data_IF_449352544970
#
_entry.id   IF_449352544970
#
_cell.length_a   1.000
_cell.length_b   1.000
_cell.length_c   1.000
_cell.angle_alpha   90.00
_cell.angle_beta   90.00
_cell.angle_gamma   90.00
#
_symmetry.space_group_name_H-M   'P 1'
#
loop_
_entity.id
_entity.type
_entity.pdbx_description
1 polymer ?
#
# COMPACT_ATOMS: atom_id res chain seq x y z
N UNK A 1 -4.87 11.88 15.30
CA UNK A 1 -5.30 12.17 13.50
C UNK A 1 -5.16 13.18 13.23
N UNK A 2 -4.82 13.98 12.24
CA UNK A 2 -5.15 14.90 11.64
C UNK A 2 -5.06 15.03 10.32
N UNK A 3 -5.93 15.41 9.22
CA UNK A 3 -6.35 15.22 8.28
C UNK A 3 -7.51 16.26 7.41
N UNK A 4 -7.34 17.08 6.24
CA UNK A 4 -8.33 17.71 5.36
C UNK A 4 -8.87 16.84 4.43
N UNK A 5 -10.18 16.60 4.89
CA UNK A 5 -11.16 15.58 4.11
C UNK A 5 -12.41 16.60 3.38
N UNK A 6 -12.61 16.98 2.04
CA UNK A 6 -13.61 16.86 1.50
C UNK A 6 -14.82 16.09 1.56
N UNK A 7 -15.98 17.08 2.10
CA UNK A 7 -17.08 16.03 2.43
C UNK A 7 -18.30 16.41 1.95
N UNK A 8 -19.70 15.72 1.40
CA UNK A 8 -20.59 16.13 1.17
C UNK A 8 -21.15 17.23 1.46
N UNK A 9 -22.12 18.49 0.66
CA UNK A 9 -22.76 19.49 1.53
C UNK A 9 -23.06 19.06 2.62
N UNK A 10 -24.26 18.05 2.47
CA UNK A 10 -25.04 17.14 3.45
C UNK A 10 -24.58 17.05 5.05
N UNK A 11 -23.13 15.99 4.53
CA UNK A 11 -22.89 16.00 5.93
C UNK A 11 -21.81 16.78 6.32
N UNK A 12 -21.79 18.16 5.62
CA UNK A 12 -21.13 19.44 6.17
C UNK A 12 -21.87 20.45 6.76
N UNK A 13 -23.14 20.35 6.43
CA UNK A 13 -24.49 20.85 7.02
C UNK A 13 -24.77 19.89 8.41
N UNK A 14 -24.72 19.36 8.92
CA UNK A 14 -24.89 18.38 9.53
C UNK A 14 -24.03 18.20 10.63
N UNK A 15 -22.62 18.31 10.24
CA UNK A 15 -21.46 18.47 11.10
C UNK A 15 -21.75 20.16 11.98
N UNK A 16 -21.95 20.93 11.27
CA UNK A 16 -22.12 22.15 12.01
C UNK A 16 -23.20 22.13 12.75
N UNK A 17 -24.66 22.02 12.57
CA UNK A 17 -25.70 21.63 13.58
C UNK A 17 -24.83 20.85 14.83
N UNK A 18 -24.75 19.59 14.45
CA UNK A 18 -24.12 18.77 15.61
C UNK A 18 -23.04 19.76 16.66
N UNK A 19 -23.01 20.68 16.42
CA UNK A 19 -21.46 21.59 17.04
C UNK A 19 -22.71 22.91 17.48
N UNK A 20 -23.76 22.87 17.48
CA UNK A 20 -24.56 23.94 17.97
C UNK A 20 -24.98 23.98 19.12
N UNK A 21 -24.54 25.32 20.14
CA UNK A 21 -24.99 25.01 21.14
C UNK A 21 -23.96 24.48 22.27
N UNK A 22 -22.31 23.72 21.90
CA UNK A 22 -22.09 22.67 22.35
C UNK A 22 -20.76 23.35 22.49
N UNK A 23 -19.93 23.15 23.87
CA UNK A 23 -18.39 23.43 24.28
C UNK A 23 -17.69 22.70 23.53
N UNK A 24 -16.15 23.16 23.75
CA UNK A 24 -15.60 22.25 22.93
C UNK A 24 -14.89 20.74 23.61
N UNK A 25 -15.42 20.51 25.26
CA UNK A 25 -15.43 19.23 25.62
C UNK A 25 -16.45 18.58 25.37
N UNK A 26 -17.72 19.14 24.48
CA UNK A 26 -19.04 18.27 24.68
C UNK A 26 -18.54 16.81 23.38
N UNK A 27 -19.68 15.98 23.75
CA UNK A 27 -19.03 15.01 22.64
C UNK A 27 -19.77 15.55 21.42
N UNK A 28 -19.22 15.76 20.18
CA UNK A 28 -20.09 15.66 18.85
C UNK A 28 -20.84 14.78 18.47
N UNK A 29 -21.41 13.16 18.86
CA UNK A 29 -22.10 12.88 18.67
C UNK A 29 -23.43 12.46 19.77
N UNK A 30 -23.58 13.12 20.50
CA UNK A 30 -24.16 13.13 22.06
C UNK A 30 -25.23 12.15 22.47
N UNK A 31 -25.82 12.06 21.02
CA UNK A 31 -27.17 11.07 20.79
C UNK A 31 -26.42 9.66 20.48
N UNK A 32 -25.06 9.21 19.85
CA UNK A 32 -24.54 8.13 19.16
C UNK A 32 -23.79 7.17 20.23
N UNK A 33 -23.89 5.72 20.52
CA UNK A 33 -23.46 4.52 21.00
C UNK A 33 -22.92 4.06 20.35
N UNK A 34 -21.36 3.91 20.32
CA UNK A 34 -20.85 2.42 19.90
C UNK A 34 -22.01 0.99 20.00
N UNK A 35 -22.73 0.99 21.06
CA UNK A 35 -23.95 -0.08 21.20
C UNK A 35 -24.70 0.16 20.31
N UNK A 36 -25.46 0.97 19.88
CA UNK A 36 -26.55 1.64 19.24
C UNK A 36 -26.01 1.29 17.81
N UNK A 37 -24.70 2.22 17.11
CA UNK A 37 -24.49 2.24 16.03
C UNK A 37 -24.09 0.55 15.67
N UNK A 38 -23.47 -0.20 16.26
CA UNK A 38 -23.31 -1.53 15.69
C UNK A 38 -24.76 -2.84 16.17
N UNK A 39 -25.51 -2.18 16.75
CA UNK A 39 -27.34 -3.08 16.81
C UNK A 39 -27.43 -2.82 15.46
N UNK A 40 -27.30 -1.27 15.04
CA UNK A 40 -27.68 -0.83 13.44
C UNK A 40 -27.52 -1.70 12.40
N UNK A 41 -26.15 -1.54 12.42
CA UNK A 41 -25.26 -2.29 11.38
C UNK A 41 -25.83 -3.91 11.03
N UNK A 42 -25.48 -4.18 12.59
CA UNK A 42 -26.21 -5.97 12.24
C UNK A 42 -27.49 -5.91 12.10
N UNK A 43 -28.69 -5.20 12.24
CA UNK A 43 -29.95 -5.09 11.35
C UNK A 43 -29.43 -5.00 10.05
N UNK A 44 -28.54 -4.50 9.40
CA UNK A 44 -28.29 -4.32 7.54
C UNK A 44 -27.52 -5.52 7.30
N UNK A 45 -27.27 -6.03 8.45
CA UNK A 45 -25.89 -7.21 7.72
C UNK A 45 -25.29 -7.68 8.93
N UNK A 46 -25.93 -9.47 9.09
CA UNK A 46 -25.31 -9.82 9.84
C UNK A 46 -24.07 -10.26 10.51
N UNK A 47 -23.44 -9.96 11.73
CA UNK A 47 -21.82 -9.96 11.59
C UNK A 47 -21.42 -8.38 11.37
N UNK A 48 -22.10 -7.81 10.98
CA UNK A 48 -21.47 -6.53 10.82
C UNK A 48 -21.57 -5.39 11.72
N UNK A 49 -19.89 -4.41 11.54
CA UNK A 49 -19.59 -4.21 13.26
C UNK A 49 -19.07 -2.78 12.17
N UNK A 50 -19.12 -1.79 13.11
CA UNK A 50 -18.03 -0.26 12.94
C UNK A 50 -16.02 -1.12 12.15
N UNK A 51 -15.74 -2.38 13.34
CA UNK A 51 -14.60 -2.72 12.98
C UNK A 51 -14.28 -3.39 11.15
N UNK A 52 -15.31 -4.13 10.75
CA UNK A 52 -15.40 -4.83 9.53
C UNK A 52 -15.27 -3.52 8.55
N UNK A 53 -15.67 -2.63 8.44
CA UNK A 53 -15.15 -1.64 8.01
C UNK A 53 -13.91 -1.14 7.54
N UNK A 54 -12.96 -0.90 8.64
CA UNK A 54 -11.85 -0.77 8.37
C UNK A 54 -10.99 -2.49 8.44
N UNK A 55 -11.07 -3.36 8.31
CA UNK A 55 -10.72 -4.83 7.61
C UNK A 55 -11.02 -4.97 5.85
N UNK A 56 -12.21 -4.50 5.62
CA UNK A 56 -12.76 -4.27 4.26
C UNK A 56 -12.02 -3.17 3.29
N UNK A 57 -12.48 -1.91 4.06
CA UNK A 57 -11.30 -1.03 3.13
C UNK A 57 -10.05 -1.25 3.02
N UNK A 58 -9.45 -1.71 4.37
CA UNK A 58 -7.86 -2.09 4.20
C UNK A 58 -7.69 -3.18 3.25
N UNK A 59 -8.04 -3.88 3.32
CA UNK A 59 -8.22 -5.48 2.36
C UNK A 59 -8.34 -5.01 0.61
N UNK A 60 -9.56 -4.23 0.53
CA UNK A 60 -10.12 -3.68 -0.30
C UNK A 60 -8.60 -2.88 -1.28
N UNK A 61 -8.15 -1.78 -0.84
CA UNK A 61 -7.17 -1.19 -1.13
C UNK A 61 -5.85 -1.94 -1.12
N UNK A 62 -5.54 -3.03 -0.64
CA UNK A 62 -4.36 -3.69 -0.94
C UNK A 62 -4.61 -4.58 -2.15
N UNK A 63 -5.91 -5.26 -2.56
CA UNK A 63 -6.05 -5.65 -4.16
C UNK A 63 -6.07 -4.86 -4.82
N UNK A 64 -6.73 -3.58 -4.77
CA UNK A 64 -6.97 -2.69 -5.73
C UNK A 64 -5.50 -1.92 -6.41
N UNK A 65 -4.75 -1.92 -5.51
CA UNK A 65 -3.20 -1.40 -5.45
C UNK A 65 -2.28 -2.34 -5.80
N UNK A 66 -2.39 -3.67 -5.49
CA UNK A 66 -1.73 -4.56 -5.82
C UNK A 66 -1.56 -5.24 -7.73
N UNK A 67 -3.56 -4.81 -7.94
CA UNK A 67 -3.74 -5.03 -9.44
C UNK A 67 -3.08 -4.03 -10.39
N UNK A 68 -2.88 -3.25 -9.23
CA UNK A 68 -2.76 -1.62 -10.46
C UNK A 68 -0.76 -1.23 -10.25
N UNK A 69 -0.11 -1.56 -9.10
CA UNK A 69 1.45 -1.15 -9.29
C UNK A 69 1.82 -2.42 -9.65
N UNK A 70 1.45 -3.90 -10.02
CA UNK A 70 2.46 -4.90 -9.85
C UNK A 70 2.52 -4.95 -11.57
N UNK A 71 3.87 -4.53 -11.68
CA UNK A 71 4.33 -5.14 -13.39
C UNK A 71 4.88 -6.72 -13.57
N UNK A 72 4.03 -7.37 -14.38
CA UNK A 72 4.07 -9.12 -14.67
C UNK A 72 6.06 -9.41 -14.50
N UNK A 73 6.65 -8.43 -15.85
CA UNK A 73 8.00 -8.27 -16.17
C UNK A 73 9.05 -7.82 -15.20
N UNK A 74 8.65 -7.46 -14.06
CA UNK A 74 9.14 -7.30 -13.06
C UNK A 74 10.21 -8.22 -12.43
N UNK A 75 11.15 -7.66 -11.86
CA UNK A 75 12.16 -8.52 -10.82
C UNK A 75 11.47 -8.71 -9.55
N UNK A 76 11.94 -9.69 -9.25
CA UNK A 76 11.37 -9.75 -7.72
C UNK A 76 11.38 -8.87 -6.33
N UNK A 77 12.33 -8.63 -6.91
CA UNK A 77 12.49 -6.74 -5.57
C UNK A 77 11.69 -5.88 -6.13
N UNK A 78 11.46 -5.45 -7.26
CA UNK A 78 10.59 -4.60 -7.85
C UNK A 78 9.33 -5.14 -7.67
N UNK A 79 8.79 -6.33 -7.71
CA UNK A 79 7.46 -6.59 -7.19
C UNK A 79 7.16 -6.43 -5.74
N UNK A 80 8.46 -7.04 -4.82
CA UNK A 80 8.39 -6.67 -3.76
C UNK A 80 7.76 -4.95 -3.09
N UNK A 81 8.64 -3.95 -3.97
CA UNK A 81 8.84 -2.92 -3.81
C UNK A 81 7.19 -2.62 -4.29
N UNK A 82 6.62 -2.65 -4.73
CA UNK A 82 5.04 -2.39 -5.56
C UNK A 82 4.28 -3.22 -4.24
N UNK A 83 4.30 -4.36 -3.95
CA UNK A 83 3.89 -4.71 -2.87
C UNK A 83 3.82 -3.59 -1.28
N UNK A 84 4.83 -3.38 -1.14
CA UNK A 84 5.26 -2.47 0.03
C UNK A 84 4.54 -0.98 -0.37
N UNK A 85 4.62 -0.64 -1.39
CA UNK A 85 3.63 0.83 -1.81
C UNK A 85 2.59 0.42 -1.72
N UNK A 86 1.77 -0.88 -2.00
CA UNK A 86 0.26 -1.12 -1.85
C UNK A 86 0.03 -0.92 -0.58
N UNK A 87 0.75 -1.82 0.51
CA UNK A 87 0.55 -2.22 2.08
C UNK A 87 0.61 -0.50 2.41
N UNK A 88 1.51 0.47 2.01
CA UNK A 88 1.92 1.82 2.46
C UNK A 88 0.30 2.79 2.41
N UNK A 89 -0.59 2.01 1.51
CA UNK A 89 -1.28 3.06 1.31
C UNK A 89 -2.55 2.81 1.71
N UNK A 90 -2.51 1.29 2.13
CA UNK A 90 -3.30 0.46 3.08
C UNK A 90 -3.29 1.37 4.78
N UNK A 91 -1.42 1.76 4.67
CA UNK A 91 -1.07 1.76 6.43
C UNK A 91 -1.34 3.44 6.33
N UNK A 92 -1.29 4.47 5.35
CA UNK A 92 -1.88 6.05 5.47
C UNK A 92 -3.52 5.40 5.74
N UNK A 93 -4.14 5.22 4.58
CA UNK A 93 -5.85 5.11 4.95
C UNK A 93 -6.05 4.54 6.53
N UNK A 94 -5.60 3.67 6.96
CA UNK A 94 -5.64 3.28 8.53
C UNK A 94 -4.79 4.23 10.11
N UNK A 95 -4.56 5.12 8.97
CA UNK A 95 -2.90 6.07 9.82
C UNK A 95 -2.19 5.11 10.82
N UNK A 96 -1.51 4.60 10.31
CA UNK A 96 -0.39 3.48 10.58
C UNK A 96 0.67 4.54 10.46
N UNK A 97 1.20 5.38 11.83
CA UNK A 97 2.26 6.82 11.53
C UNK A 97 3.17 5.81 12.36
N UNK A 98 4.37 5.97 12.19
CA UNK A 98 5.61 5.95 13.62
C UNK A 98 6.48 7.30 13.18
N UNK A 99 7.36 7.14 14.32
CA UNK A 99 8.80 8.06 14.32
C UNK A 99 9.55 7.74 13.24
N UNK A 100 10.53 9.00 12.82
CA UNK A 100 11.46 8.02 12.16
C UNK A 100 12.35 7.52 12.90
N UNK A 101 12.88 6.22 12.86
CA UNK A 101 13.61 5.50 13.69
C UNK A 101 15.11 6.46 14.05
N UNK A 102 15.67 6.75 15.06
CA UNK A 102 16.68 7.56 15.23
C UNK A 102 18.07 6.55 14.75
N UNK A 103 18.38 5.27 14.01
CA UNK A 103 19.12 5.17 13.40
C UNK A 103 19.16 5.46 12.25
N UNK A 104 18.16 5.86 11.66
CA UNK A 104 17.94 5.56 9.99
C UNK A 104 18.61 6.27 9.21
N UNK A 105 19.41 7.64 9.75
CA UNK A 105 20.16 8.03 8.90
C UNK A 105 21.20 7.56 8.49
N UNK A 106 21.63 6.61 9.62
CA UNK A 106 23.01 6.14 10.29
C UNK A 106 22.91 4.75 8.99
N UNK A 107 22.16 4.30 8.96
CA UNK A 107 20.83 3.17 8.28
C UNK A 107 21.63 3.09 6.63
N UNK A 108 20.78 4.34 6.34
CA UNK A 108 20.36 5.11 4.62
C UNK A 108 22.20 5.49 4.56
N UNK A 109 22.54 6.51 5.18
CA UNK A 109 23.77 6.84 5.06
C UNK A 109 24.90 5.57 4.48
N UNK A 110 24.68 4.11 5.23
CA UNK A 110 25.77 2.83 4.87
C UNK A 110 25.23 2.13 3.76
N UNK A 111 23.76 2.34 3.19
CA UNK A 111 22.89 2.01 2.13
C UNK A 111 23.43 2.92 1.22
N UNK A 112 23.89 4.14 0.81
CA UNK A 112 24.22 4.95 -0.38
C UNK A 112 25.53 4.33 -0.14
N UNK A 113 26.59 4.68 0.59
CA UNK A 113 28.21 4.36 0.49
C UNK A 113 28.16 3.07 0.11
N UNK A 114 26.82 1.91 0.19
CA UNK A 114 27.30 0.65 -0.74
C UNK A 114 26.71 0.62 -1.93
N UNK A 115 25.50 1.60 -2.73
CA UNK A 115 25.21 1.97 -3.78
C UNK A 115 26.45 2.50 -4.83
N UNK A 116 26.70 3.67 -3.92
CA UNK A 116 28.51 4.27 -4.41
C UNK A 116 29.39 3.43 -4.83
N UNK A 117 29.83 2.80 -3.96
CA UNK A 117 31.36 2.06 -3.90
C UNK A 117 30.28 0.66 -5.81
N UNK A 118 29.12 0.47 -4.92
CA UNK A 118 28.60 -0.57 -6.43
C UNK A 118 28.56 0.64 -8.37
N UNK A 119 28.18 1.83 -8.07
CA UNK A 119 28.57 2.35 -9.49
C UNK A 119 30.12 2.88 -9.95
N UNK A 120 30.55 2.78 -9.18
CA UNK A 120 32.33 3.25 -9.01
C UNK A 120 32.89 1.69 -9.91
N UNK A 121 32.15 0.33 -9.51
CA UNK A 121 32.63 -0.91 -9.63
C UNK A 121 31.94 -1.13 -11.13
N UNK A 122 31.25 -0.65 -11.42
CA UNK A 122 30.19 -0.88 -12.72
C UNK A 122 30.76 0.03 -13.98
N UNK A 123 31.36 1.49 -13.42
CA UNK A 123 31.82 2.11 -14.25
C UNK A 123 33.42 1.91 -14.95
N UNK A 124 33.96 1.04 -13.86
CA UNK A 124 35.34 0.17 -13.93
C UNK A 124 34.90 -1.36 -14.69
N UNK A 125 34.27 -1.96 -14.74
CA UNK A 125 33.79 -2.81 -15.63
C UNK A 125 33.07 -2.56 -17.00
N UNK A 126 32.42 -1.51 -17.07
CA UNK A 126 32.06 -0.67 -18.51
C UNK A 126 32.97 -0.16 -19.33
N UNK A 127 34.01 0.22 -18.72
CA UNK A 127 35.35 0.19 -18.93
C UNK A 127 36.42 -0.59 -19.81
N UNK A 128 36.48 -1.85 -18.90
CA UNK A 128 37.25 -2.80 -19.29
C UNK A 128 36.28 -3.59 -20.50
N UNK A 129 34.95 -3.54 -20.12
CA UNK A 129 34.02 -4.68 -21.64
C UNK A 129 34.31 -3.49 -22.74
N UNK A 130 34.59 -1.92 -23.08
CA UNK A 130 34.87 -1.22 -23.76
C UNK A 130 36.50 -2.20 -24.43
N UNK A 131 37.01 -1.36 -23.99
CA UNK A 131 38.55 -2.55 -24.10
C UNK A 131 38.42 -3.88 -24.80
N UNK A 132 38.13 -4.90 -24.15
CA UNK A 132 38.00 -5.96 -24.62
C UNK A 132 37.05 -6.06 -25.63
N UNK A 133 35.80 -5.48 -26.13
CA UNK A 133 35.25 -5.28 -27.21
C UNK A 133 36.32 -5.04 -28.28
N UNK A 134 37.28 -3.62 -28.16
CA UNK A 134 38.00 -3.54 -29.42
C UNK A 134 39.07 -4.53 -29.51
N UNK A 135 39.56 -4.86 -28.15
CA UNK A 135 40.19 -5.81 -28.54
C UNK A 135 39.97 -7.30 -29.62
N UNK A 136 38.70 -7.46 -29.16
CA UNK A 136 37.66 -8.67 -29.87
C UNK A 136 37.38 -8.23 -31.18
N UNK A 137 37.28 -6.66 -31.47
CA UNK A 137 37.46 -6.42 -33.74
C UNK A 137 38.43 -6.47 -33.57
N UNK A 138 39.73 -6.14 -33.29
CA UNK A 138 41.00 -6.04 -33.91
C UNK A 138 41.37 -7.79 -34.71
N UNK A 139 41.28 -8.44 -33.37
CA UNK A 139 41.82 -9.75 -33.47
C UNK A 139 41.05 -10.96 -33.94
N UNK A 140 39.84 -10.69 -33.50
CA UNK A 140 38.57 -11.93 -33.94
C UNK A 140 38.91 -13.11 -33.40
N UNK A 141 39.49 -13.33 -32.43
CA UNK A 141 39.90 -14.48 -31.86
C UNK A 141 39.29 -14.77 -30.81
N UNK A 142 39.08 -16.33 -30.62
CA UNK A 142 37.94 -17.05 -30.08
C UNK A 142 38.25 -16.88 -28.48
N UNK A 143 39.60 -16.45 -28.13
CA UNK A 143 40.40 -16.17 -26.51
C UNK A 143 39.49 -14.63 -26.29
N UNK A 144 39.70 -13.61 -27.13
CA UNK A 144 39.17 -12.42 -27.30
C UNK A 144 37.80 -12.24 -26.94
N UNK A 145 36.87 -13.08 -27.80
CA UNK A 145 35.54 -12.90 -27.71
C UNK A 145 35.19 -13.95 -26.45
N UNK A 146 35.80 -15.03 -25.89
CA UNK A 146 35.47 -15.50 -24.55
C UNK A 146 35.71 -14.26 -23.15
N UNK A 147 36.69 -13.82 -23.30
CA UNK A 147 37.14 -12.71 -22.46
C UNK A 147 35.82 -11.18 -22.20
N UNK A 148 35.57 -10.95 -23.46
CA UNK A 148 34.42 -10.17 -23.67
C UNK A 148 33.22 -10.52 -23.06
N UNK A 149 32.62 -12.17 -23.33
CA UNK A 149 31.52 -12.18 -23.07
C UNK A 149 31.27 -12.52 -21.24
N UNK A 150 32.81 -13.09 -20.80
CA UNK A 150 32.96 -12.93 -19.55
C UNK A 150 32.99 -11.79 -18.63
N UNK A 151 33.58 -10.71 -18.99
CA UNK A 151 33.13 -9.28 -18.89
C UNK A 151 32.14 -8.89 -18.76
N UNK A 152 31.24 -9.30 -19.87
CA UNK A 152 29.23 -8.76 -19.67
C UNK A 152 28.68 -9.53 -18.98
N UNK A 153 29.14 -10.81 -18.87
CA UNK A 153 28.23 -11.45 -18.03
C UNK A 153 28.50 -11.10 -16.22
N UNK A 154 29.91 -10.56 -15.94
CA UNK A 154 30.05 -9.94 -14.77
C UNK A 154 29.48 -8.64 -14.71
N UNK A 155 29.45 -7.97 -15.44
CA UNK A 155 28.82 -6.31 -15.81
C UNK A 155 27.41 -7.08 -15.44
N UNK A 156 26.53 -7.20 -16.09
CA UNK A 156 25.02 -7.59 -16.07
C UNK A 156 24.83 -8.18 -14.96
N UNK A 157 26.07 -8.94 -13.85
CA UNK A 157 25.38 -9.25 -12.53
C UNK A 157 25.59 -7.98 -11.53
N UNK A 158 26.46 -7.30 -11.74
CA UNK A 158 26.75 -5.96 -11.09
C UNK A 158 26.02 -4.81 -11.33
N UNK A 159 24.96 -4.73 -12.59
CA UNK A 159 24.05 -3.94 -12.58
C UNK A 159 22.61 -4.19 -11.83
N UNK A 160 22.54 -5.54 -12.31
CA UNK A 160 21.05 -6.55 -11.48
C UNK A 160 21.26 -6.17 -9.56
N UNK A 161 22.46 -6.39 -9.18
CA UNK A 161 22.64 -6.06 -7.76
C UNK A 161 22.53 -4.61 -7.43
N UNK A 162 22.98 -3.85 -7.90
CA UNK A 162 23.17 -1.84 -7.64
C UNK A 162 21.48 -1.65 -7.82
N UNK A 163 20.61 -2.34 -8.79
CA UNK A 163 19.27 -2.59 -9.28
C UNK A 163 18.75 -3.00 -7.77
N UNK A 164 19.07 -3.90 -7.43
CA UNK A 164 18.23 -4.28 -5.73
C UNK A 164 18.58 -3.39 -5.04
N UNK A 165 19.81 -2.78 -4.66
CA UNK A 165 19.94 -2.11 -3.74
C UNK A 165 19.70 -0.21 -3.63
N UNK A 166 19.45 0.12 -5.02
CA UNK A 166 18.37 1.46 -4.83
C UNK A 166 16.92 1.06 -4.86
N UNK A 167 16.27 -0.33 -5.39
CA UNK A 167 15.16 -0.72 -5.09
C UNK A 167 15.38 -0.66 -3.28
N UNK A 168 15.90 -1.12 -2.45
CA UNK A 168 16.31 -1.39 -1.01
C UNK A 168 16.29 -0.13 -0.61
N UNK A 169 16.69 0.66 -1.02
CA UNK A 169 16.92 2.60 -0.53
C UNK A 169 15.78 2.67 -0.67
N UNK A 170 15.03 3.06 -1.91
CA UNK A 170 13.71 3.70 -1.78
C UNK A 170 12.84 3.26 -0.76
N UNK A 171 12.70 1.69 -1.34
CA UNK A 171 11.54 1.02 -0.09
C UNK A 171 11.77 1.47 1.25
N UNK A 172 12.94 1.64 2.19
CA UNK A 172 13.13 2.50 3.10
C UNK A 172 12.91 3.61 3.17
N UNK A 173 12.95 4.48 2.60
CA UNK A 173 12.96 6.16 2.56
C UNK A 173 11.51 6.13 2.34
N UNK A 174 10.68 5.25 1.62
CA UNK A 174 8.91 5.98 1.23
C UNK A 174 8.27 5.26 2.65
N UNK A 175 9.42 4.55 3.11
CA UNK A 175 8.78 3.42 4.54
C UNK A 175 8.94 4.04 5.75
N UNK A 176 10.17 5.22 5.97
CA UNK A 176 10.61 5.85 7.45
C UNK A 176 9.91 6.48 8.54
N UNK A 177 8.54 6.83 7.76
CA UNK A 177 7.52 7.08 9.00
C UNK A 177 6.20 6.06 8.54
N UNK A 178 5.88 5.39 8.20
CA UNK A 178 5.01 4.60 8.14
C UNK A 178 5.09 3.03 8.95
N UNK A 179 4.28 2.41 9.63
CA UNK A 179 4.05 1.54 10.25
C UNK A 179 3.54 0.16 9.18
N UNK A 180 4.27 -0.31 8.65
CA UNK A 180 3.45 -1.39 7.97
C UNK A 180 3.39 -2.87 8.23
N UNK A 181 3.43 -3.34 9.60
CA UNK A 181 3.52 -4.35 10.16
C UNK A 181 1.82 -4.62 10.61
N UNK A 182 1.50 -3.82 11.07
CA UNK A 182 0.03 -3.23 12.09
C UNK A 182 -1.17 -3.45 10.65
N UNK A 183 -1.27 -2.89 9.79
CA UNK A 183 -2.06 -3.21 8.70
C UNK A 183 -1.35 -4.38 8.34
N UNK A 184 -0.54 -4.99 7.22
CA UNK A 184 0.09 -6.63 7.56
C UNK A 184 -0.96 -7.40 8.05
N UNK A 185 -0.94 -7.40 9.24
CA UNK A 185 -1.00 -8.39 10.16
C UNK A 185 -2.44 -8.78 11.06
N UNK A 186 -3.00 -7.44 11.15
CA UNK A 186 -4.55 -7.50 11.34
C UNK A 186 -5.69 -6.70 10.80
N UNK A 187 -5.41 -6.14 9.15
CA UNK A 187 -6.37 -5.34 8.53
C UNK A 187 -6.14 -5.82 6.96
N UNK A 188 -5.55 -7.11 7.04
CA UNK A 188 -5.68 -7.52 5.61
C UNK A 188 -5.66 -8.52 5.62
N UNK A 189 -6.61 -9.13 4.45
CA UNK A 189 -6.91 -10.69 4.05
C UNK A 189 -5.67 -11.57 3.81
N UNK A 190 -4.98 -11.90 4.61
CA UNK A 190 -3.99 -12.66 3.75
C UNK A 190 -4.16 -13.40 2.64
N UNK A 191 -4.75 -14.16 2.26
CA UNK A 191 -5.52 -14.72 0.89
C UNK A 191 -5.06 -13.71 -0.20
N UNK A 192 -5.69 -12.75 -0.02
CA UNK A 192 -5.08 -11.44 -1.19
C UNK A 192 -3.16 -11.23 -1.38
N UNK A 193 -2.74 -11.40 -0.54
CA UNK A 193 -1.01 -11.36 -0.27
C UNK A 193 -0.58 -12.69 -0.97
N UNK A 194 -1.52 -14.21 -1.07
CA UNK A 194 -0.94 -15.33 -0.88
C UNK A 194 -1.08 -15.65 -2.25
N UNK A 195 -2.29 -15.04 -2.74
CA UNK A 195 -2.57 -15.49 -4.16
C UNK A 195 -1.71 -14.32 -5.14
N UNK A 196 -1.39 -13.20 -4.84
CA UNK A 196 -0.09 -12.48 -4.98
C UNK A 196 0.77 -13.06 -5.30
N UNK A 197 1.19 -13.87 -4.20
CA UNK A 197 2.49 -14.41 -3.89
C UNK A 197 2.67 -15.51 -5.37
N UNK A 198 1.51 -16.34 -5.12
CA UNK A 198 0.92 -17.67 -6.51
C UNK A 198 1.26 -17.10 -7.54
N UNK A 199 0.31 -16.02 -8.01
CA UNK A 199 0.09 -15.28 -9.36
C UNK A 199 1.26 -14.92 -10.01
N UNK A 200 2.46 -14.33 -8.76
CA UNK A 200 3.99 -13.62 -9.66
C UNK A 200 5.02 -14.67 -9.25
N UNK A 201 5.46 -15.56 -9.09
CA UNK A 201 5.76 -16.52 -8.37
C UNK A 201 6.95 -15.89 -7.27
N UNK A 202 6.21 -15.23 -6.34
CA UNK A 202 7.01 -14.67 -5.43
C UNK A 202 7.13 -15.81 -4.04
N UNK A 203 8.63 -15.40 -3.70
CA UNK A 203 8.62 -16.76 -2.46
C UNK A 203 7.56 -16.09 -1.57
N UNK A 204 6.72 -17.28 -0.51
CA UNK A 204 6.24 -16.58 0.38
C UNK A 204 7.10 -16.11 1.88
N UNK A 205 8.24 -16.74 1.44
CA UNK A 205 9.07 -16.45 2.95
C UNK A 205 9.80 -14.87 2.81
N UNK A 206 9.87 -14.22 1.52
CA UNK A 206 9.78 -12.89 1.68
C UNK A 206 8.85 -12.47 1.54
N UNK A 207 7.70 -12.64 1.71
CA UNK A 207 6.07 -11.60 2.32
C UNK A 207 6.01 -11.88 3.58
N UNK A 208 6.34 -12.85 4.14
CA UNK A 208 5.97 -13.13 5.53
C UNK A 208 6.83 -13.85 6.32
N UNK A 209 7.44 -13.80 7.50
CA UNK A 209 8.39 -14.66 8.46
C UNK A 209 8.03 -15.80 8.70
N UNK A 210 8.29 -16.61 9.49
CA UNK A 210 7.99 -18.04 10.07
C UNK A 210 6.80 -18.03 10.76
N UNK A 211 6.87 -16.98 11.82
CA UNK A 211 5.81 -16.94 12.63
C UNK A 211 4.58 -16.40 11.89
N UNK A 212 4.91 -15.49 10.96
CA UNK A 212 3.59 -15.08 10.18
C UNK A 212 3.07 -16.16 9.17
N UNK A 213 3.73 -17.07 8.63
CA UNK A 213 3.08 -17.52 7.89
C UNK A 213 2.47 -19.12 8.55
N UNK A 214 2.93 -19.67 10.18
CA UNK A 214 2.05 -20.10 10.91
C UNK A 214 1.11 -19.56 11.44
N UNK A 215 0.74 -18.54 11.75
CA UNK A 215 -0.17 -17.87 11.84
C UNK A 215 -1.45 -17.49 10.56
N UNK A 216 -0.44 -17.99 9.76
CA UNK A 216 -1.78 -17.44 8.25
C UNK A 216 -1.36 -18.97 7.61
N UNK A 217 -1.08 -19.90 8.02
CA UNK A 217 -0.73 -21.47 7.19
C UNK A 217 -2.51 -21.98 6.67
N UNK A 218 -3.62 -20.96 6.69
CA UNK A 218 -4.99 -21.71 6.63
C UNK A 218 -4.98 -20.68 5.22
N UNK A 219 -4.63 -19.89 5.25
CA UNK A 219 -4.68 -19.21 4.40
C UNK A 219 -3.48 -19.40 3.00
N UNK A 220 -2.37 -19.86 3.26
CA UNK A 220 -1.24 -20.41 2.59
C UNK A 220 -1.89 -21.56 1.78
N UNK A 221 -2.26 -22.50 2.28
CA UNK A 221 -2.47 -23.95 2.31
C UNK A 221 -4.32 -23.69 1.46
N UNK A 222 -4.79 -22.56 1.69
CA UNK A 222 -6.30 -22.72 1.14
C UNK A 222 -6.38 -21.61 -0.67
N UNK A 223 -5.43 -20.44 -0.33
CA UNK A 223 -5.99 -19.50 -1.52
C UNK A 223 -5.05 -19.89 -3.12
N UNK A 224 -6.27 -19.71 -3.90
CA UNK A 224 -5.25 -20.00 -5.42
C UNK A 224 -4.82 -18.53 -5.92
N UNK A 225 -4.02 -18.96 -6.91
CA UNK A 225 -3.63 -17.74 -8.12
C UNK A 225 -4.57 -16.89 -7.85
N UNK A 226 -5.82 -17.19 -8.03
CA UNK A 226 -7.09 -16.64 -9.17
C UNK A 226 -7.73 -15.92 -7.82
N UNK A 227 -7.52 -16.11 -6.37
CA UNK A 227 -8.45 -15.24 -5.42
C UNK A 227 -8.12 -13.54 -5.57
N UNK A 228 -9.56 -13.47 -5.40
CA UNK A 228 -10.11 -11.97 -5.20
C UNK A 228 -10.81 -11.67 -4.20
N UNK A 229 -10.73 -10.75 -3.34
CA UNK A 229 -11.14 -10.36 -1.87
C UNK A 229 -12.39 -10.37 -2.35
N UNK A 230 -13.20 -9.32 -3.16
CA UNK A 230 -14.06 -8.77 -3.78
C UNK A 230 -14.49 -9.48 -4.96
N UNK A 231 -15.18 -10.26 -4.80
CA UNK A 231 -15.96 -10.96 -6.30
C UNK A 231 -17.37 -11.15 -6.04
N UNK A 232 -17.83 -9.56 -6.40
CA UNK A 232 -19.10 -9.71 -6.24
C UNK A 232 -19.98 -9.72 -7.81
N UNK A 233 -20.53 -10.36 -8.65
CA UNK A 233 -21.28 -10.38 -9.44
C UNK A 233 -22.90 -10.53 -9.81
N UNK A 234 -23.44 -9.39 -8.69
CA UNK A 234 -24.51 -9.14 -8.40
C UNK A 234 -24.78 -7.56 -9.03
N UNK A 235 -25.84 -7.14 -8.75
CA UNK A 235 -25.87 -5.74 -9.10
C UNK A 235 -26.57 -4.94 -7.53
N UNK A 236 -25.30 -3.56 -8.09
CA UNK A 236 -25.24 -3.17 -6.25
C UNK A 236 -26.92 -2.26 -6.75
N UNK A 237 -28.09 -2.53 -6.04
CA UNK A 237 -29.42 -1.91 -5.73
C UNK A 237 -29.21 -0.70 -4.30
N UNK A 238 -28.50 0.33 -5.04
CA UNK A 238 -28.28 1.77 -4.09
C UNK A 238 -29.89 1.42 -3.30
N UNK A 239 -30.32 1.32 -2.47
CA UNK A 239 -31.63 2.24 -1.84
C UNK A 239 -31.54 3.28 -1.59
N UNK A 240 -32.31 4.28 -2.49
CA UNK A 240 -32.11 5.77 -2.57
C UNK A 240 -33.09 5.61 -1.11
N UNK A 241 -31.98 6.28 0.09
CA UNK A 241 -32.61 6.67 1.44
C UNK A 241 -33.40 8.33 1.20
N UNK A 242 -33.48 8.72 0.21
CA UNK A 242 -34.22 10.21 0.17
C UNK A 242 -35.28 10.61 0.13
N UNK A 243 -35.94 9.05 -0.41
CA UNK A 243 -37.90 8.73 -0.38
C UNK A 243 -38.43 9.37 1.20
N UNK A 244 -37.64 9.76 1.76
CA UNK A 244 -38.79 9.73 3.12
C UNK A 244 -38.90 10.92 3.60
N UNK A 245 -38.56 12.13 3.20
CA UNK A 245 -38.19 13.89 3.81
C UNK A 245 -38.81 14.45 2.88
N UNK A 246 -39.66 14.34 2.15
CA UNK A 246 -40.50 15.44 1.38
C UNK A 246 -41.03 16.37 2.58
N UNK A 247 -40.37 17.61 3.47
CA UNK A 247 -40.67 18.24 4.29
C UNK A 247 -40.67 19.46 3.46
N UNK A 248 -41.58 20.04 2.03
CA UNK A 248 -41.25 21.47 2.22
C UNK A 248 -42.25 22.16 2.69
N UNK A 249 -41.75 22.95 3.58
CA UNK A 249 -41.94 23.98 4.16
C UNK A 249 -41.36 24.60 5.20
N UNK A 250 -40.37 25.79 4.93
CA UNK A 250 -39.78 26.65 5.71
C UNK A 250 -38.66 27.38 5.00
N UNK A 251 -39.30 28.28 3.18
CA UNK A 251 -39.17 29.29 2.86
C UNK A 251 -40.19 30.55 3.08
N UNK A 252 -40.10 30.96 4.45
CA UNK A 252 -40.75 32.40 4.35
C UNK A 252 -40.74 32.86 5.58
N UNK A 253 -40.46 34.31 5.95
CA UNK A 253 -40.12 35.41 6.63
C UNK A 253 -38.96 35.40 7.60
N UNK A 254 -37.63 36.09 6.89
CA UNK A 254 -37.18 37.18 7.34
C UNK A 254 -36.80 38.50 6.03
N UNK A 255 -38.38 39.38 6.27
CA UNK A 255 -38.72 40.59 5.72
C UNK A 255 -39.36 41.22 6.48
N UNK A 256 -39.11 42.08 7.60
CA UNK A 256 -39.95 43.11 8.09
C UNK A 256 -39.75 43.78 9.68
N UNK A 257 -38.70 44.86 10.05
CA UNK A 257 -39.72 45.29 11.16
C UNK A 257 -38.46 46.47 11.35
N UNK A 258 -37.90 47.21 10.41
CA UNK A 258 -37.43 48.70 10.71
C UNK A 258 -38.50 49.23 10.88
N UNK A 259 -38.86 50.07 12.18
CA UNK A 259 -39.54 51.20 12.83
C UNK A 259 -38.97 51.17 14.67
#
# INVERSE_FOLDING_TARGET
>A
YTNKVSVEPRVYKNLKLFMENKNGDDELFDRLSTAGLNQYLSELMEGLTAKVFRTYNASKTLQDELDSLTDPNASIPEKMLAYNRANRQVALLCNHQRSVPKTFEKSMGTLKAKIDAKKSEIDEQKNEYKRAKTEYKNSKSQSSQKKMEQIEKKLQRSEDALKKLEVQALDREENKDIALGTSKLNYLDPRISVAWCKKWEVPIEKMYSKTQRDKFRWAIDMATADYHFYNYEGEIVLRNVDETNNDEDDEEQLNSDDE
#
